data_IF_947129868523
#
_entry.id   IF_947129868523
#
_cell.length_a   1.000
_cell.length_b   1.000
_cell.length_c   1.000
_cell.angle_alpha   90.00
_cell.angle_beta   90.00
_cell.angle_gamma   90.00
#
_symmetry.space_group_name_H-M   'P 1'
#
loop_
_entity.id
_entity.type
_entity.pdbx_description
1 polymer ?
#
# COMPACT_ATOMS: atom_id res chain seq x y z
N UNK A 1 -13.06 -9.78 -6.19
CA UNK A 1 -11.95 -9.16 -4.99
C UNK A 1 -11.10 -9.25 -5.17
N UNK A 2 -10.62 -8.06 -4.74
CA UNK A 2 -9.25 -7.27 -4.73
C UNK A 2 -8.59 -8.46 -3.24
N UNK A 3 -7.31 -8.66 -3.74
CA UNK A 3 -6.45 -9.13 -2.94
C UNK A 3 -5.50 -8.58 -1.79
N UNK A 4 -5.26 -8.24 -0.85
CA UNK A 4 -4.83 -7.20 0.08
C UNK A 4 -3.63 -8.32 0.60
N UNK A 5 -2.39 -7.56 0.46
CA UNK A 5 -1.04 -8.38 0.75
C UNK A 5 -0.48 -7.40 1.36
N UNK A 6 0.43 -7.88 3.14
CA UNK A 6 1.53 -7.29 3.57
C UNK A 6 2.94 -8.24 3.46
N UNK A 7 3.47 -7.62 3.08
CA UNK A 7 4.84 -8.76 2.88
C UNK A 7 6.10 -8.02 3.36
N UNK A 8 7.22 -8.53 4.01
CA UNK A 8 8.10 -7.57 4.06
C UNK A 8 9.20 -7.49 3.27
N UNK A 9 10.34 -6.54 2.95
CA UNK A 9 10.69 -6.62 2.36
C UNK A 9 11.85 -7.27 2.55
N UNK A 10 12.51 -7.68 3.60
CA UNK A 10 13.86 -8.51 3.94
C UNK A 10 13.56 -9.84 3.07
N UNK A 11 12.73 -10.70 3.30
CA UNK A 11 12.30 -12.17 3.39
C UNK A 11 11.03 -12.44 2.26
N UNK A 12 10.20 -11.67 2.15
CA UNK A 12 9.05 -12.15 1.34
C UNK A 12 8.01 -12.75 1.67
N UNK A 13 8.09 -12.47 3.22
CA UNK A 13 7.20 -13.30 4.30
C UNK A 13 5.99 -12.64 3.98
N UNK A 14 5.11 -13.27 4.16
CA UNK A 14 3.66 -12.05 4.10
C UNK A 14 3.42 -12.25 5.66
N UNK A 15 2.46 -11.29 6.42
CA UNK A 15 2.54 -10.98 7.43
C UNK A 15 1.31 -10.34 7.60
N UNK A 16 0.43 -10.78 8.88
CA UNK A 16 -0.79 -9.92 9.15
C UNK A 16 -1.29 -8.43 9.70
N UNK A 17 -1.31 -7.55 9.32
CA UNK A 17 -1.76 -6.27 9.66
C UNK A 17 -2.58 -6.12 11.52
N UNK A 18 -2.04 -6.78 12.45
CA UNK A 18 -2.09 -7.32 13.83
C UNK A 18 -3.01 -6.25 14.82
N UNK A 19 -3.47 -5.05 14.05
CA UNK A 19 -4.13 -4.10 14.59
C UNK A 19 -6.08 -4.50 14.77
N UNK A 20 -6.46 -3.56 15.42
CA UNK A 20 -7.57 -4.31 16.09
C UNK A 20 -8.97 -3.47 14.95
N UNK A 21 -8.12 -2.30 14.76
CA UNK A 21 -8.46 -0.91 13.94
C UNK A 21 -7.95 -1.13 12.36
N UNK A 22 -7.35 -1.74 12.24
CA UNK A 22 -6.73 -2.20 10.75
C UNK A 22 -7.78 -2.71 9.98
N UNK A 23 -8.74 -3.80 10.49
CA UNK A 23 -9.70 -4.79 9.42
C UNK A 23 -10.52 -3.80 8.68
N UNK A 24 -10.56 -2.62 9.88
CA UNK A 24 -11.77 -1.52 9.07
C UNK A 24 -11.51 -0.54 7.88
N UNK A 25 -9.97 -0.29 8.13
CA UNK A 25 -9.09 0.35 7.00
C UNK A 25 -8.79 -0.81 6.07
N UNK A 26 -8.40 -2.08 5.92
CA UNK A 26 -8.49 -3.04 4.96
C UNK A 26 -9.88 -2.97 4.51
N UNK A 27 -10.94 -2.83 4.66
CA UNK A 27 -12.22 -2.72 3.87
C UNK A 27 -12.65 -2.10 2.78
N UNK A 28 -11.95 -0.50 3.76
CA UNK A 28 -11.34 0.52 2.92
C UNK A 28 -10.64 0.84 1.72
N UNK A 29 -9.44 0.03 2.21
CA UNK A 29 -8.55 0.03 0.95
C UNK A 29 -8.50 -0.92 -0.36
N UNK A 30 -9.42 -2.13 0.30
CA UNK A 30 -10.41 -3.31 -0.70
C UNK A 30 -11.19 -2.65 -1.74
N UNK A 31 -12.16 -1.43 -1.29
CA UNK A 31 -13.11 -0.87 -1.71
C UNK A 31 -12.79 0.36 -2.31
N UNK A 32 -11.87 0.55 -2.38
CA UNK A 32 -11.03 1.95 -2.77
C UNK A 32 -10.29 1.23 -4.25
N UNK A 33 -9.95 0.20 -4.06
CA UNK A 33 -8.75 -1.01 -4.66
C UNK A 33 -10.24 -1.25 -6.06
N UNK A 34 -10.82 -1.73 -5.70
CA UNK A 34 -12.48 -2.21 -6.63
C UNK A 34 -12.74 -1.47 -7.35
N UNK A 35 -12.82 0.10 -6.78
CA UNK A 35 -13.84 1.11 -7.31
C UNK A 35 -13.17 1.38 -8.35
N UNK A 36 -11.42 1.31 -8.13
CA UNK A 36 -9.99 2.15 -9.08
C UNK A 36 -9.26 0.91 -10.03
N UNK A 37 -9.96 -0.03 -10.31
CA UNK A 37 -9.94 -1.06 -11.13
C UNK A 37 -8.48 -2.16 -10.87
N UNK A 38 -8.16 -1.85 -9.38
CA UNK A 38 -6.90 -2.92 -8.77
C UNK A 38 -7.29 -4.11 -8.72
N UNK A 39 -6.64 -5.30 -9.17
CA UNK A 39 -7.12 -6.60 -8.97
C UNK A 39 -5.95 -6.85 -7.46
N UNK A 40 -4.71 -6.65 -7.30
CA UNK A 40 -4.48 -6.60 -5.71
C UNK A 40 -3.46 -5.14 -5.83
N UNK A 41 -3.30 -5.58 -4.03
CA UNK A 41 -2.37 -4.21 -3.25
C UNK A 41 -1.55 -4.47 -2.76
N UNK A 42 -0.42 -4.41 -2.62
CA UNK A 42 0.41 -5.01 -1.65
C UNK A 42 1.25 -3.69 -1.07
N UNK A 43 1.33 -3.94 0.66
CA UNK A 43 1.94 -3.26 1.62
C UNK A 43 3.41 -3.80 1.94
N UNK A 44 5.04 -3.48 1.29
CA UNK A 44 5.76 -3.77 1.63
C UNK A 44 6.55 -3.12 2.81
N UNK A 45 6.78 -3.83 3.75
CA UNK A 45 7.63 -3.20 5.38
C UNK A 45 8.69 -3.04 4.79
N UNK A 46 9.26 -2.02 4.65
CA UNK A 46 10.92 -1.76 4.54
C UNK A 46 11.41 -2.07 5.51
N UNK A 47 12.56 -2.30 5.24
CA UNK A 47 13.49 -3.08 5.71
C UNK A 47 14.58 -2.95 7.00
N UNK A 48 14.67 -1.54 7.14
CA UNK A 48 15.60 -0.81 8.32
C UNK A 48 14.18 -0.08 9.04
N UNK A 49 13.05 0.69 8.51
CA UNK A 49 12.03 1.20 9.21
C UNK A 49 10.53 0.60 9.10
N UNK A 50 10.29 -0.37 10.16
CA UNK A 50 9.04 -0.91 10.27
C UNK A 50 7.90 -0.14 9.65
N UNK A 51 7.64 1.16 10.35
CA UNK A 51 6.86 1.88 10.18
C UNK A 51 6.02 2.15 8.87
N UNK A 52 7.21 1.96 7.64
CA UNK A 52 7.30 2.35 6.18
C UNK A 52 6.70 1.04 5.62
N UNK A 53 5.53 1.45 4.89
CA UNK A 53 4.60 0.65 3.86
C UNK A 53 5.00 1.01 2.51
N UNK A 54 5.87 0.53 1.75
CA UNK A 54 5.90 0.93 0.45
C UNK A 54 4.57 0.39 -0.28
N UNK A 55 4.27 0.68 -1.21
CA UNK A 55 3.01 0.51 -1.70
C UNK A 55 3.07 0.02 -3.28
N UNK A 56 1.90 -1.29 -3.60
CA UNK A 56 2.61 -1.80 -4.74
C UNK A 56 1.11 -1.83 -5.52
N UNK A 57 0.33 -1.18 -6.55
CA UNK A 57 -0.40 -1.44 -7.07
C UNK A 57 -0.91 -2.29 -8.21
N UNK A 58 -1.17 -3.35 -8.25
CA UNK A 58 -1.05 -4.33 -9.36
C UNK A 58 0.43 -4.54 -9.33
N UNK A 59 0.83 -4.98 -10.83
CA UNK A 59 2.51 -5.51 -10.77
C UNK A 59 2.97 -4.00 -10.60
N UNK A 60 2.66 -3.04 -10.26
CA UNK A 60 3.40 -1.64 -10.29
C UNK A 60 3.76 -1.39 -8.43
N UNK A 61 5.29 -1.65 -8.12
CA UNK A 61 6.30 -1.27 -6.93
C UNK A 61 6.02 0.24 -7.09
N UNK A 62 5.57 0.91 -6.35
CA UNK A 62 5.77 2.49 -6.21
C UNK A 62 7.06 3.10 -5.40
N UNK A 63 7.44 4.43 -5.74
CA UNK A 63 8.13 5.04 -4.77
C UNK A 63 7.43 5.91 -3.89
N UNK A 64 6.47 5.22 -3.36
CA UNK A 64 5.29 5.86 -2.21
C UNK A 64 5.21 4.39 -1.42
N UNK A 65 5.33 5.20 -0.04
CA UNK A 65 5.23 4.76 1.67
C UNK A 65 4.12 5.41 1.66
N UNK A 66 3.60 4.05 3.05
CA UNK A 66 2.15 4.95 3.68
C UNK A 66 3.15 4.66 5.08
N UNK A 67 3.06 5.69 6.29
CA UNK A 67 3.55 4.98 7.44
C UNK A 67 2.05 4.28 8.29
N UNK A 68 2.61 3.10 9.07
CA UNK A 68 2.03 1.96 9.74
C UNK A 68 1.00 2.89 10.67
N UNK A 69 0.84 3.80 11.04
CA UNK A 69 -0.38 4.36 11.36
C UNK A 69 -1.57 4.45 11.16
N UNK A 70 -1.06 4.68 9.70
CA UNK A 70 -2.33 5.38 8.94
C UNK A 70 -3.69 4.00 9.02
N UNK A 71 -2.81 2.56 9.34
CA UNK A 71 -3.78 1.95 9.47
C UNK A 71 -4.57 1.52 10.82
N UNK A 72 -2.98 1.86 11.82
CA UNK A 72 -3.53 1.84 13.22
C UNK A 72 -4.40 3.12 13.94
N UNK A 73 -4.15 3.97 13.56
CA UNK A 73 -4.78 5.10 13.59
C UNK A 73 -6.47 5.04 13.19
N UNK A 74 -7.10 4.58 12.47
CA UNK A 74 -8.16 3.95 11.79
C UNK A 74 -9.14 5.25 11.22
N UNK A 75 -7.87 6.08 10.48
CA UNK A 75 -8.67 7.47 10.13
C UNK A 75 -9.15 7.13 8.49
N UNK A 76 -10.31 6.32 8.07
CA UNK A 76 -10.49 6.31 6.77
C UNK A 76 -9.91 7.06 5.80
N UNK A 77 -10.40 8.34 5.92
CA UNK A 77 -9.85 9.54 4.90
C UNK A 77 -8.64 9.81 4.72
N UNK A 78 -7.73 9.50 5.86
CA UNK A 78 -6.14 9.54 5.50
C UNK A 78 -5.55 8.65 4.85
N UNK A 79 -6.35 6.71 4.84
CA UNK A 79 -5.89 6.08 4.05
C UNK A 79 -6.37 6.14 2.61
N UNK A 80 -7.54 6.48 2.05
CA UNK A 80 -8.31 6.51 0.45
C UNK A 80 -7.31 8.13 -0.05
N UNK A 81 -7.06 9.13 0.72
CA UNK A 81 -6.31 9.91 -0.06
C UNK A 81 -4.65 9.66 0.18
N UNK A 82 -4.10 8.95 1.13
CA UNK A 82 -3.00 8.39 0.97
C UNK A 82 -2.97 7.01 -0.45
N UNK A 83 -3.78 6.54 -0.86
CA UNK A 83 -3.67 5.48 -1.90
C UNK A 83 -4.03 6.35 -3.07
N UNK A 84 -4.74 7.51 -2.95
CA UNK A 84 -4.81 8.53 -4.30
C UNK A 84 -3.70 8.81 -4.47
N UNK A 85 -2.91 9.35 -3.79
CA UNK A 85 -1.60 10.17 -3.80
C UNK A 85 -0.75 9.06 -4.82
N UNK A 86 -0.73 7.45 -4.22
CA UNK A 86 -0.12 6.52 -4.86
C UNK A 86 -0.61 6.20 -5.61
N UNK A 87 -1.90 5.69 -6.73
CA UNK A 87 -2.35 5.97 -7.97
C UNK A 87 -1.75 7.19 -8.75
N UNK A 88 -2.01 8.37 -7.84
CA UNK A 88 -1.51 9.62 -8.69
C UNK A 88 0.23 9.16 -9.20
N UNK A 89 0.90 9.24 -8.21
CA UNK A 89 2.34 8.44 -8.41
C UNK A 89 2.52 7.08 -9.64
N UNK A 90 1.78 5.86 -9.08
CA UNK A 90 1.68 5.39 -10.27
C UNK A 90 1.35 5.67 -11.37
N UNK A 91 0.36 6.51 -12.18
CA UNK A 91 0.18 7.20 -13.51
C UNK A 91 1.66 7.88 -13.99
N UNK A 92 1.73 8.38 -12.93
CA UNK A 92 3.50 9.66 -12.98
C UNK A 92 4.42 8.63 -13.28
N UNK A 93 4.51 7.50 -12.29
CA UNK A 93 5.61 6.36 -12.72
C UNK A 93 5.63 5.80 -14.04
N UNK A 94 4.16 5.34 -14.60
CA UNK A 94 4.00 4.74 -16.14
C UNK A 94 3.91 5.75 -17.17
N UNK A 95 4.23 6.94 -16.50
CA UNK A 95 4.01 8.15 -17.65
C UNK A 95 5.77 8.27 -18.16
N UNK A 96 6.37 7.37 -17.49
CA UNK A 96 8.30 7.25 -17.69
C UNK A 96 8.98 7.96 -16.20
N UNK A 97 9.46 7.13 -15.43
CA UNK A 97 10.65 7.49 -14.78
C UNK A 97 10.93 5.57 -14.41
N UNK A 98 11.47 5.11 -15.31
CA UNK A 98 12.05 3.94 -14.72
C UNK A 98 13.80 3.96 -14.04
N UNK A 99 13.57 4.74 -13.02
CA UNK A 99 14.96 4.66 -11.67
C UNK A 99 14.81 4.68 -10.68
N UNK A 100 14.89 3.16 -10.71
CA UNK A 100 15.00 2.49 -9.46
C UNK A 100 16.08 1.44 -9.56
N UNK A 101 17.46 2.47 -9.76
CA UNK A 101 18.66 1.09 -9.26
C UNK A 101 18.95 2.34 -8.65
N UNK A 102 20.02 2.55 -7.03
CA UNK A 102 21.22 2.61 -6.75
C UNK A 102 20.98 1.89 -5.08
#
# INVERSE_FOLDING_TARGET
MVDIQFRDEKDGSEFQMTHPRAGRVLDDVRAWADQNGFTHVTFWRDREDMHKLWVQLGDNRLNYWIHDSTFTEGKHESVEMQLDYARGAQRRSAAGYDKFDK
#
